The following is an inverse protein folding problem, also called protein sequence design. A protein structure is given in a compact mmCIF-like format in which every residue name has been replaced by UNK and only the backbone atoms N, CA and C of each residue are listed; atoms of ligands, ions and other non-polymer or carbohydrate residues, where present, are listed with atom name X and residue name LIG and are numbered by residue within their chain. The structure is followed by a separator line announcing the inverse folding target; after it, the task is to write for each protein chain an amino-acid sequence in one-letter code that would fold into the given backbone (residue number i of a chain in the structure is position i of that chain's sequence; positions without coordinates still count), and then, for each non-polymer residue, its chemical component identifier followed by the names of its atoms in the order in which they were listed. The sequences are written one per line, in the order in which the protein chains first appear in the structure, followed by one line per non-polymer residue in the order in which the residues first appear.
data_IF_071439875714
#
_entry.id   IF_071439875714
#
_cell.length_a   1.000
_cell.length_b   1.000
_cell.length_c   1.000
_cell.angle_alpha   90.00
_cell.angle_beta   90.00
_cell.angle_gamma   90.00
#
_symmetry.space_group_name_H-M   'P 1'
#
loop_
_entity.id
_entity.type
_entity.pdbx_description
1 polymer ?
#
# COMPACT_ATOMS: atom_id res chain seq x y z
N UNK A 1 8.96 -15.68 -14.01
CA UNK A 1 7.44 -15.86 -13.26
C UNK A 1 7.84 -14.69 -12.15
N UNK A 2 7.24 -13.41 -12.16
CA UNK A 2 7.39 -12.35 -10.97
C UNK A 2 5.68 -13.00 -10.18
N UNK A 3 6.16 -13.54 -9.00
CA UNK A 3 5.23 -13.46 -8.09
C UNK A 3 4.19 -12.17 -7.68
N UNK A 4 3.79 -11.83 -8.50
CA UNK A 4 3.52 -10.67 -8.07
C UNK A 4 2.05 -10.53 -6.82
N UNK A 5 2.81 -10.98 -5.90
CA UNK A 5 1.94 -10.51 -4.26
C UNK A 5 1.71 -9.20 -4.34
N UNK A 6 0.69 -8.84 -5.18
CA UNK A 6 0.10 -7.48 -4.65
C UNK A 6 -0.98 -7.44 -3.18
N UNK A 7 -0.01 -7.21 -2.12
CA UNK A 7 -0.55 -7.66 -0.70
C UNK A 7 -1.83 -6.58 -0.63
N UNK A 8 -1.51 -5.31 -1.81
CA UNK A 8 -2.93 -4.20 -1.60
C UNK A 8 -3.80 -4.88 -2.51
N UNK A 9 -3.83 -5.64 -3.93
CA UNK A 9 -4.80 -6.02 -4.46
C UNK A 9 -5.15 -7.08 -3.89
N UNK A 10 -4.76 -7.82 -2.62
CA UNK A 10 -5.22 -8.99 -1.87
C UNK A 10 -6.27 -8.09 -0.87
N UNK A 11 -5.66 -7.02 -0.57
CA UNK A 11 -6.40 -6.14 0.49
C UNK A 11 -7.64 -5.39 -0.11
N UNK A 12 -7.73 -4.87 -1.01
CA UNK A 12 -8.93 -4.70 -1.78
C UNK A 12 -9.27 -5.15 -3.16
N UNK A 13 -9.51 -6.75 -3.06
CA UNK A 13 -9.91 -6.79 -4.33
C UNK A 13 -10.96 -6.52 -5.22
N UNK A 14 -12.01 -5.73 -4.58
CA UNK A 14 -12.96 -4.83 -5.30
C UNK A 14 -12.23 -3.51 -6.04
N UNK A 15 -11.42 -3.03 -5.43
CA UNK A 15 -10.52 -1.73 -6.06
C UNK A 15 -9.38 -2.14 -6.87
N UNK A 16 -8.73 -3.49 -6.84
CA UNK A 16 -8.06 -3.96 -7.91
C UNK A 16 -7.71 -3.32 -9.02
N UNK A 17 -8.49 -2.91 -10.09
CA UNK A 17 -8.81 -2.45 -11.36
C UNK A 17 -8.60 -0.50 -10.86
N UNK A 18 -9.14 -0.32 -9.95
CA UNK A 18 -8.65 1.17 -9.71
C UNK A 18 -7.30 1.65 -9.13
N UNK A 19 -6.50 0.03 -8.12
CA UNK A 19 -5.25 0.37 -7.74
C UNK A 19 -4.56 0.41 -8.71
N UNK A 20 -4.68 -0.32 -10.10
CA UNK A 20 -3.67 -0.70 -11.44
C UNK A 20 -3.77 0.47 -12.39
N UNK A 21 -4.83 1.19 -12.52
CA UNK A 21 -5.09 2.48 -13.35
C UNK A 21 -4.26 3.32 -12.34
N UNK A 22 -4.39 3.69 -10.94
CA UNK A 22 -3.45 4.70 -10.41
C UNK A 22 -2.39 4.50 -10.43
N UNK A 23 -1.78 3.25 -10.03
CA UNK A 23 -0.27 3.11 -9.90
C UNK A 23 0.12 3.46 -11.65
N UNK A 24 -0.61 3.42 -12.63
CA UNK A 24 0.03 3.57 -14.05
C UNK A 24 -0.46 5.55 -14.56
N UNK A 25 -1.64 5.69 -13.63
CA UNK A 25 -1.89 7.61 -13.89
C UNK A 25 -1.23 8.08 -12.35
N UNK A 26 -1.20 8.08 -11.43
CA UNK A 26 -0.39 8.51 -10.74
C UNK A 26 0.78 8.15 -9.93
N UNK A 27 2.19 8.87 -10.43
CA UNK A 27 3.40 8.42 -9.89
C UNK A 27 3.24 8.68 -8.68
N UNK A 28 2.78 9.29 -7.80
CA UNK A 28 2.89 9.09 -6.10
C UNK A 28 2.74 7.81 -5.65
N UNK A 29 1.04 7.45 -6.25
CA UNK A 29 1.05 6.16 -5.86
C UNK A 29 1.42 4.70 -6.17
N UNK A 30 2.28 5.18 -7.33
CA UNK A 30 3.07 3.96 -7.91
C UNK A 30 3.97 3.80 -6.69
N UNK A 31 5.20 5.21 -6.21
CA UNK A 31 6.02 5.19 -4.96
C UNK A 31 5.23 4.35 -4.14
N UNK A 32 4.20 4.76 -3.66
CA UNK A 32 3.68 4.13 -1.95
C UNK A 32 3.16 2.83 -1.92
N UNK A 33 2.57 2.20 -3.17
CA UNK A 33 2.54 0.49 -3.36
C UNK A 33 3.95 -0.09 -3.57
N UNK A 34 4.67 0.40 -3.94
CA UNK A 34 6.25 -0.15 -4.21
C UNK A 34 6.91 0.08 -2.88
N UNK A 35 6.78 0.90 -1.94
CA UNK A 35 7.28 1.42 -0.99
C UNK A 35 6.43 -0.18 0.17
N UNK A 36 4.85 -0.28 0.48
CA UNK A 36 4.14 -0.87 0.94
C UNK A 36 4.66 -2.74 0.53
N UNK A 37 5.40 -2.77 -0.78
CA UNK A 37 5.37 -4.68 -1.07
C UNK A 37 7.04 -4.16 -0.64
N UNK A 38 7.75 -3.67 -0.47
CA UNK A 38 9.52 -3.66 -0.01
C UNK A 38 9.50 -3.97 2.11
N UNK A 39 8.02 -3.25 2.53
CA UNK A 39 7.54 -3.18 3.56
C UNK A 39 6.96 -5.13 3.99
N UNK A 40 6.20 -5.60 3.38
CA UNK A 40 5.86 -7.01 3.40
C UNK A 40 6.44 -7.50 3.34
N UNK A 41 7.67 -7.61 2.38
CA UNK A 41 8.52 -8.63 1.92
C UNK A 41 9.72 -8.70 3.25
N UNK A 42 9.91 -7.85 3.59
CA UNK A 42 11.10 -7.04 4.83
C UNK A 42 10.43 -7.94 6.10
N UNK A 43 8.86 -7.97 6.53
CA UNK A 43 8.25 -8.27 7.25
C UNK A 43 8.41 -10.02 7.13
N UNK A 44 7.69 -10.40 6.46
CA UNK A 44 7.93 -11.97 5.68
C UNK A 44 9.27 -12.67 5.51
N UNK A 45 10.32 -12.01 5.43
CA UNK A 45 11.51 -12.59 5.41
C UNK A 45 12.16 -12.56 6.87
N UNK A 46 11.66 -11.35 7.92
CA UNK A 46 11.84 -11.25 9.57
C UNK A 46 10.92 -12.72 10.11
N UNK A 47 9.71 -12.82 9.82
CA UNK A 47 9.02 -13.63 10.04
C UNK A 47 9.36 -15.39 9.58
N UNK A 48 9.95 -15.63 8.30
CA UNK A 48 10.34 -16.96 7.94
C UNK A 48 11.82 -17.01 8.38
N UNK A 49 12.30 -15.97 9.76
CA UNK A 49 13.33 -16.09 10.27
C UNK A 49 14.40 -16.26 9.52
N UNK A 50 14.62 -15.50 8.20
CA UNK A 50 15.62 -15.05 7.60
C UNK A 50 16.62 -13.81 7.88
N UNK A 51 15.88 -12.83 8.34
CA UNK A 51 16.28 -11.67 8.87
C UNK A 51 15.84 -11.77 10.60
N UNK A 52 17.01 -11.26 11.02
CA UNK A 52 16.57 -11.18 12.99
C UNK A 52 16.42 -9.37 12.64
N UNK A 53 15.23 -9.56 12.39
CA UNK A 53 14.54 -8.12 12.70
C UNK A 53 14.21 -7.74 14.03
N UNK A 54 14.78 -7.03 14.75
CA UNK A 54 13.98 -6.56 16.39
C UNK A 54 12.84 -6.60 16.36
N UNK A 55 11.87 -6.79 17.32
CA UNK A 55 10.92 -6.54 17.35
C UNK A 55 10.24 -5.14 17.50
N UNK A 56 11.20 -4.25 17.71
CA UNK A 56 11.39 -2.92 17.45
C UNK A 56 11.15 -2.82 15.93
N UNK A 57 12.11 -2.73 15.42
CA UNK A 57 11.58 -2.44 13.83
C UNK A 57 10.97 -3.27 13.40
N UNK A 58 10.03 -4.53 13.43
CA UNK A 58 9.20 -5.27 12.93
C UNK A 58 7.94 -4.17 13.23
N UNK A 59 7.91 -4.01 14.92
CA UNK A 59 6.34 -2.83 14.99
C UNK A 59 6.84 -1.70 14.37
N UNK A 60 7.65 -1.08 14.29
CA UNK A 60 8.27 -0.05 13.08
C UNK A 60 7.45 -0.27 11.65
N UNK A 61 8.22 -1.61 10.67
CA UNK A 61 7.47 -1.84 9.53
C UNK A 61 5.92 -1.83 9.80
N UNK A 62 5.40 -3.03 10.76
CA UNK A 62 4.18 -3.14 10.65
C UNK A 62 3.11 -1.35 11.35
N UNK A 63 3.46 -0.24 11.36
CA UNK A 63 2.75 1.05 11.70
C UNK A 63 3.06 1.55 10.04
N UNK A 64 4.31 1.59 9.39
CA UNK A 64 4.39 2.26 8.31
C UNK A 64 3.65 1.61 7.41
N UNK A 65 3.07 0.19 7.44
CA UNK A 65 2.53 -0.49 6.80
C UNK A 65 1.04 0.24 6.67
N UNK A 66 0.95 0.24 7.92
CA UNK A 66 -0.98 0.71 8.25
C UNK A 66 -0.90 2.18 7.66
N UNK A 67 0.12 2.92 7.87
CA UNK A 67 0.21 4.71 7.22
C UNK A 67 -0.50 4.65 5.83
N UNK A 68 0.45 3.59 5.05
CA UNK A 68 0.44 3.35 2.96
C UNK A 68 -0.87 2.85 3.29
N UNK A 69 -1.14 1.67 4.12
CA UNK A 69 -2.51 1.12 3.36
C UNK A 69 -3.81 2.50 3.99
N UNK A 70 -3.29 2.75 4.41
CA UNK A 70 -4.37 4.19 5.01
C UNK A 70 -4.54 5.60 3.90
N UNK A 71 -3.50 5.67 3.51
CA UNK A 71 -2.85 6.43 2.48
C UNK A 71 -3.57 5.91 1.07
N UNK A 72 -2.89 5.07 0.75
CA UNK A 72 -3.81 4.26 -0.62
C UNK A 72 -5.47 4.22 -0.59
N UNK A 73 -5.78 4.19 0.97
CA UNK A 73 -7.52 3.93 0.74
C UNK A 73 -7.82 5.54 0.54
N UNK A 74 -7.33 6.23 1.26
CA UNK A 74 -7.47 8.02 0.69
C UNK A 74 -7.29 8.04 -0.81
N UNK A 75 -6.11 7.87 -1.21
CA UNK A 75 -5.82 7.85 -2.86
C UNK A 75 -7.12 7.53 -3.67
N UNK A 76 -8.00 6.04 -3.22
CA UNK A 76 -8.30 5.32 -3.92
C UNK A 76 -9.91 5.88 -3.81
N UNK A 77 -10.23 6.23 -2.49
CA UNK A 77 -11.51 7.37 -2.30
C UNK A 77 -11.47 8.63 -2.80
N UNK A 78 -10.53 9.42 -3.30
CA UNK A 78 -10.54 10.41 -4.05
C UNK A 78 -10.33 10.64 -5.61
N UNK A 79 -9.85 8.94 -5.82
CA UNK A 79 -10.18 8.81 -7.27
C UNK A 79 -11.58 8.13 -7.86
N UNK A 80 -12.02 7.25 -6.93
CA UNK A 80 -13.36 7.18 -7.21
C UNK A 80 -14.59 7.69 -6.61
N UNK A 81 -14.72 9.15 -5.71
CA UNK A 81 -15.00 9.73 -5.11
C UNK A 81 -14.98 11.00 -6.52
N UNK A 82 -15.00 11.19 -7.32
CA UNK A 82 -15.10 12.14 -8.54
C UNK A 82 -16.22 12.51 -8.37
N UNK A 83 -16.09 13.85 -7.26
CA UNK A 83 -17.00 14.49 -6.92
C UNK A 83 -16.75 15.20 -5.31
N UNK A 84 -16.12 16.16 -4.89
CA UNK A 84 -16.65 17.31 -4.31
C UNK A 84 -15.68 18.19 -5.32
N UNK A 85 -16.50 18.91 -6.48
CA UNK A 85 -15.94 20.37 -6.69
C UNK A 85 -16.13 21.29 -5.15
N UNK A 86 -15.64 21.89 -4.79
CA UNK A 86 -15.28 22.49 -3.49
C UNK A 86 -17.02 22.83 -2.69
N UNK A 87 -16.57 22.67 -1.21
CA UNK A 87 -16.98 23.65 -0.12
C UNK A 87 -15.98 23.29 0.77
N UNK A 88 -15.77 24.48 1.78
CA UNK A 88 -16.27 25.81 1.62
C UNK A 88 -15.68 26.54 2.86
N UNK A 89 -15.06 27.52 3.26
CA UNK A 89 -15.20 28.42 4.25
C UNK A 89 -12.88 28.90 3.96
#
# INVERSE_FOLDING_TARGET
MHVEHHPLVKDFPEKRELLQQMRQQDPNFARKAHTYEELDKQICRAEDGVETLDDAALGALKQERVALKDDIARDLKRASGSCCGGCCG
#
